data_IF_529145960940
#
_entry.id   IF_529145960940
#
_cell.length_a   1.000
_cell.length_b   1.000
_cell.length_c   1.000
_cell.angle_alpha   90.00
_cell.angle_beta   90.00
_cell.angle_gamma   90.00
#
_symmetry.space_group_name_H-M   'P 1'
#
loop_
_entity.id
_entity.type
_entity.pdbx_description
1 polymer ?
#
# COMPACT_ATOMS: atom_id res chain seq x y z
N UNK A 1 15.62 20.41 2.38
CA UNK A 1 16.00 19.34 2.88
C UNK A 1 17.53 19.67 2.53
N UNK A 2 18.53 18.77 3.37
CA UNK A 2 19.96 18.26 3.11
C UNK A 2 20.27 17.15 4.16
N UNK A 3 21.74 16.87 3.83
CA UNK A 3 22.59 16.13 4.69
C UNK A 3 22.87 16.79 5.50
N UNK A 4 23.31 16.24 6.95
CA UNK A 4 23.92 16.56 7.87
C UNK A 4 25.80 17.04 7.45
N UNK A 5 26.19 15.76 6.86
CA UNK A 5 27.39 15.85 6.36
C UNK A 5 27.78 16.68 5.41
N UNK A 6 26.86 17.70 4.94
CA UNK A 6 27.20 18.46 3.74
C UNK A 6 27.43 17.32 2.15
N UNK A 7 27.19 16.60 2.32
CA UNK A 7 27.01 15.84 0.84
C UNK A 7 25.64 15.60 -0.08
N UNK A 8 25.91 15.63 -1.24
CA UNK A 8 24.78 15.40 -1.87
C UNK A 8 23.27 14.73 -1.61
N UNK A 9 22.26 15.12 -1.85
CA UNK A 9 20.90 14.51 -1.28
C UNK A 9 20.99 13.10 -1.90
N UNK A 10 20.90 11.66 -2.05
CA UNK A 10 20.50 10.60 -2.30
C UNK A 10 19.35 10.81 -3.24
N UNK A 11 18.73 11.66 -3.62
CA UNK A 11 17.33 11.45 -4.14
C UNK A 11 17.86 12.91 -5.53
N UNK A 12 17.00 12.76 -6.57
CA UNK A 12 16.78 13.60 -7.36
C UNK A 12 14.78 13.96 -7.83
N UNK A 13 14.33 14.88 -7.69
CA UNK A 13 13.05 15.53 -7.92
C UNK A 13 13.17 15.52 -9.13
N UNK A 14 12.61 14.67 -9.69
CA UNK A 14 12.37 14.09 -11.49
C UNK A 14 10.80 15.48 -12.06
N UNK A 15 9.94 15.05 -11.23
CA UNK A 15 8.93 16.32 -11.20
C UNK A 15 8.05 16.52 -9.63
N UNK A 16 7.25 17.59 -10.11
CA UNK A 16 6.41 17.99 -8.70
C UNK A 16 7.50 19.23 -7.78
N UNK A 17 6.41 19.36 -6.62
CA UNK A 17 7.65 19.60 -5.62
C UNK A 17 6.71 18.68 -3.66
N UNK A 18 7.92 18.23 -3.59
CA UNK A 18 7.37 17.17 -2.43
C UNK A 18 8.11 18.04 -1.50
N UNK A 19 6.58 18.15 -0.38
CA UNK A 19 6.58 18.43 1.21
C UNK A 19 6.90 17.73 1.83
N UNK A 20 6.84 18.06 3.01
CA UNK A 20 7.72 17.80 4.34
C UNK A 20 7.11 16.35 4.39
N UNK A 21 6.07 16.38 4.68
CA UNK A 21 4.74 14.68 4.46
C UNK A 21 5.30 14.17 3.41
N UNK A 22 5.50 14.63 2.18
CA UNK A 22 5.86 13.95 0.94
C UNK A 22 7.28 12.73 0.90
N UNK A 23 7.67 13.75 1.82
CA UNK A 23 9.34 13.29 2.09
C UNK A 23 9.42 11.97 2.83
N UNK A 24 8.83 12.48 4.21
CA UNK A 24 8.37 11.34 5.17
C UNK A 24 8.09 10.00 4.60
N UNK A 25 6.55 10.24 3.79
CA UNK A 25 5.77 8.86 3.18
C UNK A 25 7.24 8.32 2.20
N UNK A 26 8.24 8.94 1.57
CA UNK A 26 9.01 8.40 0.45
C UNK A 26 9.85 7.75 1.11
N UNK A 27 10.41 8.07 2.14
CA UNK A 27 11.90 7.79 2.64
C UNK A 27 11.11 6.60 3.44
N UNK A 28 10.39 6.70 4.28
CA UNK A 28 9.98 5.14 4.72
C UNK A 28 9.22 3.75 4.01
N UNK A 29 8.24 4.69 3.14
CA UNK A 29 8.02 3.71 2.24
C UNK A 29 9.05 3.35 1.18
N UNK A 30 10.52 3.67 0.64
CA UNK A 30 11.82 3.64 -0.18
C UNK A 30 11.83 2.24 0.65
N UNK A 31 12.42 2.11 2.23
CA UNK A 31 12.93 1.47 2.66
C UNK A 31 12.50 0.12 3.13
N UNK A 32 10.99 0.26 3.76
CA UNK A 32 10.04 -1.07 3.34
C UNK A 32 10.24 -1.68 2.26
N UNK A 33 9.90 -1.00 0.99
CA UNK A 33 9.94 -1.57 -0.17
C UNK A 33 11.57 -2.52 -0.64
N UNK A 34 12.57 -1.63 -0.09
CA UNK A 34 14.08 -2.45 -0.31
C UNK A 34 14.50 -3.65 0.56
N UNK A 35 13.67 -3.64 1.88
CA UNK A 35 13.46 -5.20 3.06
C UNK A 35 12.73 -6.08 2.50
N UNK A 36 11.21 -5.45 1.65
CA UNK A 36 10.74 -6.96 1.19
C UNK A 36 11.20 -7.35 0.32
N UNK A 37 11.97 -6.43 -0.45
CA UNK A 37 12.35 -7.09 -1.61
C UNK A 37 13.75 -7.99 -1.20
N UNK A 38 14.77 -7.59 -0.57
CA UNK A 38 15.69 -8.12 0.15
C UNK A 38 15.24 -9.71 0.93
N UNK A 39 14.05 -9.53 1.21
CA UNK A 39 13.56 -10.91 1.89
C UNK A 39 12.88 -11.48 1.19
N UNK A 40 12.26 -11.52 0.53
CA UNK A 40 11.46 -12.30 -0.77
C UNK A 40 11.90 -12.53 -1.68
N UNK A 41 12.87 -11.55 -2.27
CA UNK A 41 13.69 -11.58 -4.03
C UNK A 41 12.95 -11.45 -5.20
N UNK A 42 11.85 -11.00 -4.36
CA UNK A 42 10.46 -10.38 -5.79
C UNK A 42 9.97 -9.02 -5.80
N UNK A 43 9.74 -8.09 -6.89
CA UNK A 43 9.42 -6.39 -6.80
C UNK A 43 8.17 -6.40 -5.51
N UNK A 44 8.41 -4.84 -4.91
CA UNK A 44 7.57 -4.75 -3.92
C UNK A 44 7.20 -3.74 -4.20
N UNK A 45 5.95 -2.89 -3.56
CA UNK A 45 5.86 -1.77 -3.53
C UNK A 45 4.71 -1.70 -2.17
N UNK A 46 4.65 -0.48 -2.06
CA UNK A 46 3.60 -0.06 -0.95
C UNK A 46 3.28 1.47 -1.32
N UNK A 47 1.84 1.50 -0.61
CA UNK A 47 0.74 2.57 -0.95
C UNK A 47 1.34 3.45 0.70
N UNK A 48 1.86 4.19 0.86
CA UNK A 48 2.13 4.94 1.99
C UNK A 48 1.02 6.09 2.00
N UNK A 49 0.80 6.53 3.54
CA UNK A 49 0.29 7.46 3.77
C UNK A 49 0.45 8.00 5.46
N UNK A 50 0.74 9.22 5.63
CA UNK A 50 0.21 9.79 7.10
C UNK A 50 1.40 9.20 7.55
N UNK A 51 3.06 8.85 7.00
CA UNK A 51 4.18 8.22 7.84
C UNK A 51 3.39 6.62 8.02
N UNK A 52 2.68 6.07 7.48
CA UNK A 52 2.67 4.50 7.98
C UNK A 52 1.97 3.77 6.45
N UNK A 53 2.57 2.22 6.08
CA UNK A 53 1.63 1.92 5.15
C UNK A 53 0.10 1.50 5.17
N UNK A 54 -0.77 1.96 4.30
CA UNK A 54 -2.02 1.31 3.90
C UNK A 54 -2.32 0.42 3.75
N UNK A 55 -1.17 -0.09 2.84
CA UNK A 55 -0.56 -1.45 2.00
C UNK A 55 1.15 -1.89 1.67
N UNK A 56 1.20 -3.21 1.38
CA UNK A 56 2.19 -3.01 1.45
C UNK A 56 2.52 -4.64 0.35
N UNK A 57 3.13 -5.50 -0.25
CA UNK A 57 2.95 -5.89 -1.61
C UNK A 57 3.82 -6.93 -2.37
N UNK A 58 4.49 -8.09 -2.56
CA UNK A 58 5.25 -8.11 -3.67
C UNK A 58 4.66 -8.24 -4.86
N UNK A 59 5.67 -8.71 -5.95
CA UNK A 59 4.94 -8.97 -7.26
C UNK A 59 4.61 -10.04 -7.52
N UNK A 60 3.25 -10.83 -6.80
CA UNK A 60 2.64 -11.83 -7.38
C UNK A 60 1.88 -11.74 -8.21
N UNK A 61 1.36 -12.86 -9.55
CA UNK A 61 0.17 -12.51 -10.85
C UNK A 61 -1.08 -12.44 -9.69
N UNK A 62 -1.75 -11.66 -10.11
CA UNK A 62 -3.06 -11.41 -9.98
C UNK A 62 -3.99 -12.58 -10.77
N UNK A 63 -5.00 -13.22 -10.11
CA UNK A 63 -6.05 -14.03 -10.45
C UNK A 63 -7.21 -12.92 -10.85
N UNK A 64 -8.10 -13.39 -11.61
CA UNK A 64 -9.84 -12.86 -12.36
C UNK A 64 -10.03 -11.84 -10.88
N UNK A 65 -10.26 -12.52 -9.69
CA UNK A 65 -11.06 -11.96 -9.10
C UNK A 65 -10.53 -10.30 -8.02
N UNK A 66 -8.96 -11.03 -8.37
CA UNK A 66 -8.08 -9.86 -7.73
C UNK A 66 -8.03 -9.00 -9.04
N UNK A 67 -7.84 -9.13 -9.83
CA UNK A 67 -8.36 -7.76 -11.35
C UNK A 67 -8.62 -7.29 -11.18
N UNK A 68 -10.11 -7.37 -11.14
CA UNK A 68 -11.26 -6.85 -11.39
C UNK A 68 -11.83 -5.91 -9.56
N UNK A 69 -11.25 -6.64 -8.09
CA UNK A 69 -11.43 -5.71 -7.52
C UNK A 69 -10.05 -4.77 -7.30
N UNK A 70 -9.37 -4.71 -7.90
CA UNK A 70 -8.20 -3.69 -8.39
C UNK A 70 -8.51 -3.13 -9.10
N UNK A 71 -9.44 -3.19 -10.04
CA UNK A 71 -9.45 -2.19 -11.64
C UNK A 71 -8.54 -2.05 -12.29
N UNK A 72 -7.93 -3.37 -12.93
CA UNK A 72 -7.13 -3.54 -13.56
C UNK A 72 -7.48 -4.94 -14.15
N UNK A 73 -8.17 -5.42 -14.45
CA UNK A 73 -9.26 -6.28 -15.93
C UNK A 73 -9.45 -5.85 -17.00
N UNK A 74 -9.34 -4.44 -17.02
CA UNK A 74 -9.08 -3.89 -18.53
C UNK A 74 -7.48 -3.84 -18.90
N UNK A 75 -6.52 -4.11 -18.04
CA UNK A 75 -4.99 -3.86 -18.27
C UNK A 75 -4.79 -5.02 -18.36
N UNK A 76 -4.09 -5.22 -19.89
CA UNK A 76 -3.50 -6.34 -20.44
C UNK A 76 -2.33 -7.44 -19.47
N UNK A 77 -1.48 -8.08 -19.87
CA UNK A 77 -0.48 -8.52 -18.62
C UNK A 77 0.04 -7.78 -18.14
N UNK A 78 0.07 -7.85 -16.99
CA UNK A 78 0.98 -6.81 -15.75
C UNK A 78 2.34 -7.01 -15.53
N UNK A 79 3.21 -6.10 -15.57
CA UNK A 79 4.82 -6.41 -14.86
C UNK A 79 4.69 -7.23 -13.63
N UNK A 80 5.60 -7.33 -12.78
CA UNK A 80 5.81 -8.13 -11.49
C UNK A 80 5.18 -6.80 -10.61
N UNK A 81 6.19 -5.70 -10.87
CA UNK A 81 5.76 -4.45 -10.40
C UNK A 81 4.66 -3.82 -10.10
N UNK A 82 4.05 -3.87 -11.40
CA UNK A 82 2.56 -3.18 -11.32
C UNK A 82 2.05 -4.39 -10.96
N UNK A 83 1.93 -6.08 -10.68
CA UNK A 83 1.31 -6.53 -9.42
C UNK A 83 1.17 -5.99 -8.14
N UNK A 84 3.20 -5.76 -7.92
CA UNK A 84 3.15 -5.64 -6.48
C UNK A 84 2.14 -4.52 -6.06
N UNK A 85 2.76 -3.40 -6.97
CA UNK A 85 1.66 -1.81 -6.49
C UNK A 85 0.08 -2.29 -6.79
N UNK A 86 -0.32 -2.77 -7.65
CA UNK A 86 -2.01 -3.34 -7.41
C UNK A 86 -2.63 -3.61 -5.90
N UNK A 87 -1.53 -4.75 -6.12
CA UNK A 87 -1.93 -5.39 -4.39
C UNK A 87 -2.01 -4.25 -2.99
N UNK A 88 -0.40 -3.88 -3.13
CA UNK A 88 -0.84 -3.08 -2.17
C UNK A 88 -1.32 -2.05 -1.63
N UNK A 89 -1.82 -1.00 -3.09
CA UNK A 89 -3.04 -0.18 -2.86
C UNK A 89 -4.44 -1.20 -2.87
N UNK A 90 -4.86 -1.99 -3.95
CA UNK A 90 -5.97 -2.46 -3.48
C UNK A 90 -6.36 -3.34 -1.99
N UNK A 91 -5.44 -3.47 -1.30
CA UNK A 91 -5.40 -4.09 -0.02
C UNK A 91 -6.64 -2.86 1.01
N UNK A 92 -6.36 -1.67 0.77
CA UNK A 92 -7.11 -0.66 1.56
C UNK A 92 -7.45 0.73 0.65
N UNK A 93 -8.37 0.30 -0.04
CA UNK A 93 -8.36 1.92 -1.50
C UNK A 93 -8.88 3.01 -1.06
N UNK A 94 -9.79 2.88 0.54
CA UNK A 94 -10.14 3.91 0.94
C UNK A 94 -8.95 4.99 1.40
N UNK A 95 -8.19 4.45 2.21
CA UNK A 95 -6.49 4.53 2.96
C UNK A 95 -5.82 5.36 1.80
N UNK A 96 -5.64 4.46 0.88
CA UNK A 96 -4.64 5.05 -0.75
C UNK A 96 -4.98 5.66 -1.08
N UNK A 97 -6.09 6.34 -1.18
CA UNK A 97 -6.57 7.82 -1.51
C UNK A 97 -5.79 9.09 -1.52
N UNK A 98 -4.71 9.23 -1.99
CA UNK A 98 -3.81 10.36 -2.23
C UNK A 98 -2.63 9.55 -1.46
N UNK A 99 -2.37 8.36 -1.37
CA UNK A 99 -1.07 7.86 -1.09
C UNK A 99 0.22 8.67 -1.83
N UNK A 100 1.35 8.44 -0.88
CA UNK A 100 2.90 8.38 -1.54
C UNK A 100 3.08 6.69 -2.04
N UNK A 101 3.72 6.97 -3.04
CA UNK A 101 3.80 5.25 -3.78
C UNK A 101 5.55 4.80 -3.58
N UNK A 102 6.13 4.01 -2.95
CA UNK A 102 7.45 3.50 -3.11
C UNK A 102 7.46 1.93 -3.84
N UNK A 103 8.31 1.82 -4.57
CA UNK A 103 8.82 1.14 -5.64
C UNK A 103 10.10 0.23 -5.52
N UNK A 104 10.29 -0.66 -5.18
CA UNK A 104 11.74 -1.46 -5.11
C UNK A 104 12.91 -1.82 -6.63
N UNK A 105 11.92 -1.15 -7.74
CA UNK A 105 12.56 -1.73 -8.61
C UNK A 105 12.16 -0.32 -9.61
N UNK A 106 12.79 -0.17 -10.79
CA UNK A 106 12.48 0.65 -11.93
C UNK A 106 11.35 0.50 -12.13
N UNK A 107 10.67 1.49 -12.14
CA UNK A 107 9.12 1.94 -12.46
C UNK A 107 9.13 1.44 -13.67
N UNK A 108 8.51 0.98 -14.71
CA UNK A 108 7.87 0.18 -15.80
C UNK A 108 6.96 1.15 -16.60
N UNK A 109 6.28 0.76 -17.71
CA UNK A 109 5.42 1.96 -18.57
C UNK A 109 4.16 0.92 -17.66
N UNK A 110 4.01 -0.62 -17.36
CA UNK A 110 2.42 -0.95 -16.44
C UNK A 110 2.49 -0.32 -15.06
N UNK A 111 3.37 -0.65 -14.81
CA UNK A 111 3.48 0.12 -13.44
C UNK A 111 2.55 2.01 -13.54
N UNK A 112 3.47 2.56 -13.82
CA UNK A 112 3.03 3.81 -14.15
C UNK A 112 2.03 4.07 -14.80
N UNK A 113 1.21 3.48 -15.95
CA UNK A 113 0.07 3.61 -16.35
C UNK A 113 -1.30 3.12 -15.45
N UNK A 114 -0.90 2.19 -14.49
CA UNK A 114 -1.62 2.16 -13.01
C UNK A 114 -1.70 3.15 -12.15
N UNK A 115 -0.86 3.47 -12.28
CA UNK A 115 -0.10 4.95 -11.50
C UNK A 115 -1.01 5.37 -11.80
N UNK A 116 -0.93 6.44 -12.75
CA UNK A 116 -1.69 7.38 -14.08
C UNK A 116 -3.19 7.50 -13.70
N UNK A 117 -4.17 6.27 -13.32
CA UNK A 117 -5.36 5.79 -13.61
C UNK A 117 -5.83 6.25 -11.52
N UNK A 118 -4.88 6.32 -11.02
CA UNK A 118 -4.78 6.19 -9.36
C UNK A 118 -4.94 7.95 -8.91
N UNK A 119 -5.29 8.23 -7.60
CA UNK A 119 -5.42 9.31 -7.10
C UNK A 119 -3.99 9.03 -5.67
N UNK A 120 -3.14 9.61 -6.44
CA UNK A 120 -1.71 9.76 -5.58
C UNK A 120 -1.46 10.90 -5.60
N UNK A 121 -0.42 11.12 -4.58
CA UNK A 121 0.54 12.20 -4.36
C UNK A 121 1.77 12.36 -5.06
N UNK A 122 2.63 10.92 -4.95
CA UNK A 122 4.05 10.76 -5.62
C UNK A 122 4.03 9.52 -5.79
N UNK A 123 5.41 9.50 -6.39
CA UNK A 123 6.01 7.87 -6.21
C UNK A 123 7.81 8.38 -6.09
N UNK A 124 8.03 7.44 -5.54
CA UNK A 124 9.75 7.20 -5.01
C UNK A 124 10.38 5.89 -5.92
N UNK A 125 11.24 5.99 -6.56
CA UNK A 125 11.88 4.60 -6.99
C UNK A 125 13.20 4.80 -7.45
N UNK A 126 14.18 3.45 -7.38
CA UNK A 126 15.41 3.30 -7.95
C UNK A 126 15.57 4.31 -9.38
N UNK A 127 14.67 4.27 -10.17
CA UNK A 127 14.73 4.99 -12.00
C UNK A 127 13.32 4.13 -12.15
N UNK A 128 13.15 5.25 -13.49
CA UNK A 128 12.01 5.38 -14.69
C UNK A 128 12.16 4.84 -15.92
N UNK A 129 11.97 3.98 -16.53
CA UNK A 129 11.77 3.60 -17.97
C UNK A 129 11.55 5.34 -18.38
N UNK A 130 11.59 5.73 -19.90
CA UNK A 130 11.35 6.56 -20.69
C UNK A 130 9.87 6.90 -20.57
N UNK A 131 8.96 5.63 -21.15
CA UNK A 131 7.68 6.12 -21.42
C UNK A 131 7.04 5.87 -19.65
N UNK A 132 7.23 5.52 -18.73
CA UNK A 132 7.17 5.78 -17.28
C UNK A 132 7.02 7.30 -16.98
N UNK A 133 7.94 7.84 -17.36
CA UNK A 133 8.65 9.22 -16.48
C UNK A 133 7.74 10.24 -17.36
N UNK A 134 7.49 9.64 -18.59
CA UNK A 134 6.47 10.58 -19.92
C UNK A 134 4.91 10.54 -19.06
N UNK A 135 4.53 9.42 -19.02
CA UNK A 135 3.23 9.38 -18.75
C UNK A 135 3.20 9.64 -16.76
N UNK A 136 3.95 9.60 -16.13
CA UNK A 136 3.94 9.82 -14.30
C UNK A 136 3.96 11.92 -14.51
N UNK A 137 5.13 12.55 -15.12
CA UNK A 137 5.14 13.59 -15.61
C UNK A 137 3.82 14.71 -16.31
N UNK A 138 2.89 13.64 -16.67
CA UNK A 138 1.78 14.34 -17.24
C UNK A 138 0.83 14.56 -16.61
N UNK A 139 0.79 13.78 -15.74
CA UNK A 139 0.05 13.46 -14.59
C UNK A 139 -0.37 14.91 -13.36
N UNK A 140 -1.40 15.32 -13.25
CA UNK A 140 -1.72 16.81 -12.11
C UNK A 140 -1.34 17.71 -13.06
N UNK A 141 -1.18 17.63 -14.00
CA UNK A 141 -0.79 18.86 -15.16
C UNK A 141 0.82 19.13 -14.90
N UNK A 142 1.88 18.17 -14.38
CA UNK A 142 3.11 18.36 -14.44
C UNK A 142 3.33 19.01 -12.97
N UNK A 143 2.53 18.66 -12.00
CA UNK A 143 3.01 18.45 -10.31
C UNK A 143 2.70 17.37 -10.02
N UNK A 144 2.71 16.47 -10.39
CA UNK A 144 2.84 15.12 -9.56
C UNK A 144 3.91 15.09 -9.22
N UNK A 145 4.37 14.20 -7.96
CA UNK A 145 6.13 13.97 -7.54
C UNK A 145 6.17 12.82 -7.71
N UNK A 146 7.54 12.46 -8.69
CA UNK A 146 8.16 11.68 -9.38
C UNK A 146 9.78 11.84 -8.72
N UNK A 147 10.89 11.04 -7.46
CA UNK A 147 11.36 11.52 -6.87
C UNK A 147 12.36 9.77 -6.68
N UNK A 148 13.63 10.11 -7.76
CA UNK A 148 14.70 9.09 -8.02
C UNK A 148 15.27 9.31 -6.89
N UNK A 149 15.50 7.31 -6.04
CA UNK A 149 16.75 7.25 -5.04
C UNK A 149 18.01 6.63 -5.49
N UNK A 150 19.31 7.03 -5.23
CA UNK A 150 20.12 6.09 -5.40
C UNK A 150 19.89 4.84 -4.46
N UNK A 151 19.79 3.55 -4.95
CA UNK A 151 19.42 2.25 -4.43
C UNK A 151 20.74 1.82 -3.64
N UNK A 152 22.48 2.53 -3.77
CA UNK A 152 23.57 2.02 -3.27
C UNK A 152 23.29 2.74 -1.67
N UNK A 153 22.84 3.96 -2.26
CA UNK A 153 22.73 4.65 -0.36
C UNK A 153 22.44 3.98 0.45
N UNK A 154 23.65 4.38 1.54
CA UNK A 154 23.09 3.80 3.43
C UNK A 154 23.34 4.67 4.51
N UNK A 155 22.04 5.12 4.98
CA UNK A 155 22.04 6.17 5.50
C UNK A 155 23.52 5.85 7.13
N UNK A 156 23.43 6.41 7.72
CA UNK A 156 24.69 6.80 9.04
C UNK A 156 23.68 5.93 9.86
N UNK A 157 24.56 4.49 10.72
CA UNK A 157 24.31 3.70 11.36
C UNK A 157 23.46 4.24 12.87
N UNK A 158 23.65 5.78 12.92
CA UNK A 158 22.65 6.60 14.04
C UNK A 158 21.94 7.20 13.32
N UNK A 159 20.51 7.40 13.92
CA UNK A 159 19.72 8.34 13.99
C UNK A 159 19.47 9.17 14.63
N UNK A 160 18.95 10.59 13.94
CA UNK A 160 18.83 11.80 14.95
C UNK A 160 17.26 12.45 14.74
N UNK A 161 16.57 12.58 15.69
CA UNK A 161 15.53 13.27 15.73
C UNK A 161 15.39 14.43 16.99
N UNK A 162 14.81 15.41 16.31
CA UNK A 162 14.64 16.49 16.96
C UNK A 162 13.06 16.44 17.57
N UNK A 163 13.10 16.65 18.41
CA UNK A 163 11.63 17.31 19.42
C UNK A 163 11.54 18.80 19.99
N UNK A 164 11.46 19.42 19.87
CA UNK A 164 11.60 20.96 20.91
C UNK A 164 12.67 21.43 20.87
N UNK A 165 13.50 21.53 20.04
CA UNK A 165 15.10 21.97 20.08
C UNK A 165 16.25 21.00 20.53
N UNK A 166 15.32 19.86 20.95
CA UNK A 166 16.00 19.17 21.97
C UNK A 166 16.69 17.51 20.44
N UNK A 167 17.45 16.99 20.74
CA UNK A 167 18.22 15.99 19.58
C UNK A 167 18.17 14.85 20.23
N UNK A 168 16.90 13.43 20.01
CA UNK A 168 17.57 12.41 20.01
C UNK A 168 18.58 11.86 19.20
N UNK A 169 19.41 10.35 19.60
CA UNK A 169 20.01 10.18 19.11
C UNK A 169 20.36 8.44 19.77
N UNK A 170 19.51 7.81 18.70
CA UNK A 170 19.33 6.08 18.91
C UNK A 170 19.88 4.87 17.34
N UNK A 171 20.81 4.24 17.82
CA UNK A 171 21.04 3.25 16.68
C UNK A 171 19.68 3.31 15.74
N UNK A 172 19.96 3.00 14.21
CA UNK A 172 18.99 2.50 13.49
C UNK A 172 18.60 1.09 13.66
N UNK A 173 16.86 0.96 13.50
CA UNK A 173 16.99 -0.64 13.27
C UNK A 173 17.05 -1.26 12.29
N UNK A 174 18.46 -2.15 12.24
CA UNK A 174 18.48 -3.04 11.02
C UNK A 174 18.69 -4.71 11.08
N UNK A 175 18.12 -5.18 12.26
CA UNK A 175 17.54 -6.59 12.28
C UNK A 175 17.19 -7.15 11.18
N UNK A 176 17.89 -8.14 10.39
CA UNK A 176 17.35 -8.54 8.73
C UNK A 176 16.13 -9.54 9.57
N UNK A 177 15.01 -9.12 8.33
CA UNK A 177 14.28 -9.99 8.57
C UNK A 177 14.19 -10.88 7.43
N UNK A 178 14.62 -12.30 8.06
CA UNK A 178 14.91 -13.39 6.89
C UNK A 178 14.39 -14.96 7.31
N UNK A 179 15.14 -15.94 6.80
CA UNK A 179 14.52 -17.29 7.01
C UNK A 179 15.31 -17.54 8.45
N UNK A 180 16.42 -16.64 8.98
CA UNK A 180 17.35 -17.17 10.46
C UNK A 180 16.32 -16.78 11.21
N UNK A 181 15.22 -15.64 10.73
CA UNK A 181 14.52 -15.19 12.44
C UNK A 181 13.41 -15.98 12.64
N UNK A 182 13.10 -17.04 11.67
CA UNK A 182 12.02 -17.80 11.52
C UNK A 182 11.97 -18.83 11.83
N UNK A 183 13.23 -19.50 12.22
CA UNK A 183 13.83 -20.75 12.42
C UNK A 183 13.69 -21.47 13.72
N UNK A 184 12.99 -20.72 14.64
CA UNK A 184 12.65 -21.72 16.04
C UNK A 184 11.42 -21.12 16.28
N UNK A 185 11.10 -22.32 15.53
CA UNK A 185 9.78 -22.70 16.08
C UNK A 185 9.53 -23.56 16.92
N UNK A 186 8.56 -22.45 17.71
CA UNK A 186 8.56 -22.69 19.53
C UNK A 186 7.02 -23.96 19.49
N UNK A 187 5.91 -23.69 18.41
CA UNK A 187 4.42 -24.57 18.20
C UNK A 187 5.25 -25.83 18.09
N UNK A 188 3.74 -26.49 18.82
CA UNK A 188 3.41 -28.55 18.42
C UNK A 188 3.81 -28.34 16.65
N UNK A 189 3.10 -27.59 15.97
CA UNK A 189 3.50 -27.81 14.57
C UNK A 189 4.97 -27.48 14.49
N UNK A 190 5.91 -28.20 14.16
CA UNK A 190 7.09 -27.04 13.17
C UNK A 190 7.26 -26.99 11.85
N UNK A 191 6.19 -27.20 11.09
CA UNK A 191 6.21 -27.10 9.45
C UNK A 191 5.49 -25.85 9.62
N UNK A 192 6.17 -25.09 8.99
CA UNK A 192 5.66 -23.98 8.78
C UNK A 192 5.96 -23.94 7.27
N UNK A 193 4.62 -23.90 5.67
CA UNK A 193 4.64 -23.32 4.92
C UNK A 193 5.35 -22.36 3.62
N UNK A 194 6.31 -22.64 2.86
CA UNK A 194 7.07 -21.33 2.25
C UNK A 194 6.38 -20.31 2.25
N UNK A 195 4.83 -20.53 1.69
CA UNK A 195 3.73 -18.98 1.60
C UNK A 195 3.63 -18.67 2.91
N UNK A 196 3.48 -19.14 3.93
CA UNK A 196 3.23 -18.59 5.27
C UNK A 196 4.39 -17.88 5.74
N UNK A 197 5.77 -18.10 5.44
CA UNK A 197 7.14 -17.65 5.78
C UNK A 197 7.34 -16.71 4.78
N UNK A 198 6.80 -16.49 3.60
CA UNK A 198 6.90 -15.26 3.15
C UNK A 198 5.66 -13.86 3.83
N UNK A 199 4.90 -14.76 3.60
CA UNK A 199 3.83 -13.97 4.51
C UNK A 199 4.10 -13.19 5.69
N UNK A 200 4.86 -13.98 6.42
CA UNK A 200 5.07 -13.36 7.90
C UNK A 200 6.51 -12.51 7.79
N UNK A 201 7.11 -12.70 6.71
CA UNK A 201 8.64 -11.96 6.52
C UNK A 201 7.77 -10.50 6.03
N UNK A 202 6.32 -10.22 5.56
CA UNK A 202 5.70 -9.13 4.83
C UNK A 202 5.22 -8.79 6.08
N UNK A 203 4.26 -9.05 6.42
CA UNK A 203 4.04 -8.85 8.11
C UNK A 203 5.32 -7.92 8.91
N UNK A 204 5.98 -8.61 9.38
CA UNK A 204 7.05 -8.26 10.03
C UNK A 204 7.81 -6.88 9.88
N UNK A 205 7.93 -6.86 8.40
CA UNK A 205 8.42 -5.70 7.51
C UNK A 205 7.48 -4.37 7.41
N UNK A 206 5.95 -4.95 6.80
CA UNK A 206 5.31 -4.23 6.99
C UNK A 206 4.87 -3.33 8.23
N UNK A 207 5.37 -3.73 9.42
CA UNK A 207 4.77 -3.58 11.29
C UNK A 207 6.08 -2.56 10.89
N UNK A 208 7.10 -2.89 10.83
CA UNK A 208 8.54 -2.17 11.48
C UNK A 208 8.47 -0.47 10.45
N UNK A 209 7.31 -0.83 9.94
CA UNK A 209 7.24 0.97 8.93
C UNK A 209 6.15 1.40 10.04
N UNK A 210 5.06 0.73 10.53
CA UNK A 210 3.86 1.25 10.80
C UNK A 210 3.93 1.95 12.28
N UNK A 211 3.41 3.29 12.54
CA UNK A 211 3.19 3.38 13.56
C UNK A 211 2.52 3.10 15.01
N UNK A 212 3.14 2.92 16.05
CA UNK A 212 2.87 2.03 16.95
C UNK A 212 1.62 2.62 17.71
N UNK A 213 0.64 2.19 17.88
CA UNK A 213 -0.12 0.62 18.31
C UNK A 213 -0.28 0.44 16.54
N UNK A 214 0.11 -0.85 16.46
CA UNK A 214 0.25 -1.82 14.81
C UNK A 214 0.24 -2.86 14.86
N UNK A 215 -0.94 -3.51 13.95
CA UNK A 215 -1.12 -4.91 14.00
C UNK A 215 -1.81 -4.57 12.29
N UNK A 216 -0.71 -5.92 11.63
CA UNK A 216 -1.52 -6.38 10.17
C UNK A 216 -1.77 -7.56 10.27
N UNK A 217 -2.85 -8.01 8.89
CA UNK A 217 -3.02 -9.38 8.69
C UNK A 217 -2.45 -9.26 7.41
N UNK A 218 -1.89 -10.26 6.84
CA UNK A 218 -1.16 -10.91 5.55
C UNK A 218 -1.66 -11.96 4.89
N UNK A 219 -1.96 -12.16 3.78
CA UNK A 219 -2.60 -13.09 2.93
C UNK A 219 -1.98 -13.14 1.70
N UNK A 220 -1.26 -13.89 1.11
CA UNK A 220 -0.72 -14.10 -0.33
C UNK A 220 -0.05 -12.83 -0.92
N UNK A 221 1.05 -12.60 -0.50
CA UNK A 221 2.18 -11.94 -0.90
C UNK A 221 1.76 -10.37 -0.71
N UNK A 222 0.53 -10.16 -0.40
CA UNK A 222 0.35 -8.46 0.71
C UNK A 222 -0.27 -8.29 2.19
N UNK A 223 -0.55 -7.16 2.40
CA UNK A 223 -0.60 -6.71 3.68
C UNK A 223 -2.19 -6.63 3.07
N UNK A 224 -3.57 -6.96 3.38
CA UNK A 224 -5.15 -7.16 3.59
C UNK A 224 -5.56 -5.98 4.56
N UNK A 225 -4.83 -6.10 5.08
CA UNK A 225 -5.13 -5.04 6.32
C UNK A 225 -4.62 -4.60 7.44
N UNK A 226 -4.22 -3.18 7.65
CA UNK A 226 -3.26 -2.59 8.46
C UNK A 226 -3.92 -1.06 9.66
N UNK A 227 -3.58 -1.79 10.80
CA UNK A 227 -3.93 -0.89 11.60
C UNK A 227 -2.73 -0.09 12.28
N UNK A 228 -2.68 1.00 12.38
CA UNK A 228 -1.96 1.89 12.66
C UNK A 228 -2.22 3.27 13.50
N UNK A 229 -0.97 3.52 14.58
CA UNK A 229 -0.90 4.66 15.19
C UNK A 229 -2.16 4.78 16.15
N UNK A 230 -2.78 3.63 17.18
CA UNK A 230 -3.76 3.39 17.73
C UNK A 230 -3.29 3.58 18.87
N UNK A 231 -3.75 4.25 19.81
CA UNK A 231 -3.54 4.39 21.61
C UNK A 231 -3.77 2.80 22.11
N UNK A 232 -4.75 2.13 21.74
CA UNK A 232 -5.29 0.84 22.10
C UNK A 232 -4.87 -0.11 21.13
N UNK A 233 -4.60 -1.21 22.10
CA UNK A 233 -4.33 -2.01 21.07
C UNK A 233 -5.43 -3.38 20.50
N UNK A 234 -6.42 -3.12 21.02
CA UNK A 234 -7.68 -3.79 20.90
C UNK A 234 -8.00 -3.05 20.00
N UNK A 235 -8.37 -1.95 19.74
CA UNK A 235 -9.09 -0.79 19.03
C UNK A 235 -8.04 -1.33 17.46
N UNK A 236 -6.87 -1.21 17.70
CA UNK A 236 -5.60 -1.63 16.35
C UNK A 236 -6.26 -2.65 15.84
N UNK A 237 -6.42 -3.82 16.63
CA UNK A 237 -6.66 -5.38 16.27
C UNK A 237 -7.74 -5.30 15.54
N UNK A 238 -9.03 -4.35 16.00
CA UNK A 238 -10.14 -4.46 15.28
C UNK A 238 -10.00 -3.92 13.95
N UNK A 239 -9.27 -2.60 13.76
CA UNK A 239 -9.29 -1.74 12.74
C UNK A 239 -8.51 -2.90 11.50
N UNK A 240 -7.66 -3.22 11.94
CA UNK A 240 -6.95 -4.49 11.26
C UNK A 240 -7.68 -5.32 10.46
N UNK A 241 -8.50 -5.97 11.39
CA UNK A 241 -9.60 -6.88 11.13
C UNK A 241 -10.46 -6.50 10.18
N UNK A 242 -11.00 -5.72 10.53
CA UNK A 242 -12.36 -4.69 9.84
C UNK A 242 -11.76 -4.67 7.99
N UNK A 243 -9.88 -4.13 8.08
CA UNK A 243 -10.04 -3.58 6.92
C UNK A 243 -9.46 -5.00 6.39
N UNK A 244 -9.34 -6.34 6.67
CA UNK A 244 -9.24 -7.52 6.30
C UNK A 244 -10.63 -8.41 5.80
N UNK A 245 -11.66 -8.03 6.75
CA UNK A 245 -12.80 -8.52 6.38
C UNK A 245 -13.62 -7.62 5.16
N UNK A 246 -12.95 -6.40 4.49
CA UNK A 246 -13.42 -5.60 3.55
C UNK A 246 -12.79 -6.44 2.53
N UNK A 247 -11.62 -6.60 2.50
CA UNK A 247 -10.59 -7.00 1.23
C UNK A 247 -11.47 -8.25 1.09
N UNK A 248 -11.89 -9.31 1.89
CA UNK A 248 -12.87 -10.23 1.71
C UNK A 248 -13.91 -10.38 1.29
N UNK A 249 -14.90 -9.25 1.57
CA UNK A 249 -15.97 -9.41 1.39
C UNK A 249 -16.06 -8.42 -0.27
N UNK A 250 -14.94 -7.98 -0.44
CA UNK A 250 -14.90 -6.99 -1.86
C UNK A 250 -15.13 -8.01 -2.92
N UNK A 251 -14.49 -9.60 -2.55
CA UNK A 251 -14.44 -10.94 -3.72
C UNK A 251 -15.56 -11.65 -3.74
N UNK A 252 -16.68 -11.26 -2.84
CA UNK A 252 -18.10 -11.87 -2.76
C UNK A 252 -18.80 -11.53 -3.97
N UNK A 253 -19.34 -12.50 -4.30
CA UNK A 253 -20.83 -12.14 -5.60
C UNK A 253 -21.23 -11.31 -5.85
N UNK A 254 -21.76 -10.66 -4.63
CA UNK A 254 -22.79 -9.55 -4.37
C UNK A 254 -21.93 -8.20 -4.52
N UNK A 255 -20.76 -8.25 -4.71
CA UNK A 255 -19.85 -7.14 -4.34
C UNK A 255 -19.23 -7.04 -6.07
N UNK A 256 -18.97 -8.18 -6.80
CA UNK A 256 -18.60 -8.22 -7.84
C UNK A 256 -19.46 -7.85 -8.80
N UNK A 257 -20.84 -8.35 -8.65
CA UNK A 257 -22.12 -8.14 -9.44
C UNK A 257 -22.41 -6.81 -9.30
N UNK A 258 -22.14 -5.79 -8.33
CA UNK A 258 -22.47 -4.33 -8.79
C UNK A 258 -22.59 -3.66 -9.57
N UNK A 259 -24.11 -2.98 -10.05
CA UNK A 259 -24.11 -2.00 -11.35
C UNK A 259 -24.09 -1.12 -11.24
N UNK A 260 -22.91 -0.93 -11.64
CA UNK A 260 -22.89 0.92 -10.94
C UNK A 260 -23.49 1.96 -12.60
N UNK A 261 -23.84 2.99 -11.88
CA UNK A 261 -24.59 4.57 -13.18
C UNK A 261 -23.35 4.55 -13.67
N UNK A 262 -23.76 4.79 -14.97
CA UNK A 262 -23.00 5.66 -15.83
C UNK A 262 -21.84 6.83 -15.95
N UNK A 263 -20.49 6.66 -15.92
CA UNK A 263 -19.97 8.00 -15.77
C UNK A 263 -19.41 8.42 -13.61
N UNK A 264 -19.90 6.86 -13.14
CA UNK A 264 -19.34 7.22 -11.52
C UNK A 264 -18.26 7.23 -11.83
N UNK A 265 -17.01 7.79 -11.12
CA UNK A 265 -15.53 8.15 -11.12
C UNK A 265 -15.30 6.08 -9.79
N UNK A 266 -14.16 5.79 -9.79
CA UNK A 266 -13.16 5.32 -9.51
C UNK A 266 -13.78 4.98 -7.88
N UNK A 267 -12.96 6.44 -7.08
CA UNK A 267 -13.10 6.97 -5.76
C UNK A 267 -14.33 6.78 -5.47
N UNK A 268 -15.14 7.19 -6.06
CA UNK A 268 -16.86 7.03 -6.16
C UNK A 268 -17.05 5.57 -5.66
N UNK A 269 -16.70 4.69 -6.75
CA UNK A 269 -16.89 2.95 -6.41
C UNK A 269 -16.63 2.35 -5.41
N UNK A 270 -15.15 2.96 -4.89
CA UNK A 270 -14.65 2.53 -3.69
C UNK A 270 -15.30 2.82 -2.60
N UNK A 271 -15.18 4.44 -2.35
CA UNK A 271 -16.36 4.27 -1.28
C UNK A 271 -17.83 3.94 -1.20
N UNK A 272 -18.83 3.96 -1.94
CA UNK A 272 -20.01 3.05 -2.38
C UNK A 272 -19.76 1.62 -2.00
N UNK A 273 -18.63 0.62 -2.36
CA UNK A 273 -18.11 -0.63 -1.99
C UNK A 273 -18.10 -0.51 -0.31
N UNK A 274 -17.21 0.10 0.23
CA UNK A 274 -16.70 0.12 1.79
C UNK A 274 -18.10 0.48 2.29
N UNK A 275 -18.53 1.47 2.16
CA UNK A 275 -20.26 1.72 3.22
C UNK A 275 -20.90 0.48 2.74
N UNK A 276 -21.49 0.29 1.70
CA UNK A 276 -22.16 -1.13 1.25
C UNK A 276 -22.16 -2.40 2.02
N UNK A 277 -20.26 -2.76 2.36
CA UNK A 277 -20.07 -3.85 2.72
C UNK A 277 -20.07 -3.54 4.45
N UNK A 278 -20.20 -2.36 5.19
CA UNK A 278 -20.00 -1.85 6.09
C UNK A 278 -21.03 -1.97 6.62
N UNK A 279 -21.29 -1.60 8.19
CA UNK A 279 -22.29 -0.95 9.10
C UNK A 279 -22.85 -0.19 8.45
N UNK A 280 -22.94 1.02 7.89
CA UNK A 280 -23.07 1.81 7.71
C UNK A 280 -23.98 2.13 6.20
N UNK A 281 -24.33 0.53 5.63
CA UNK A 281 -24.54 0.60 4.61
C UNK A 281 -25.82 1.25 3.98
N UNK A 282 -26.97 1.61 4.51
CA UNK A 282 -28.24 2.74 4.97
C UNK A 282 -27.83 3.81 4.16
N UNK A 283 -26.64 3.87 4.01
CA UNK A 283 -26.11 5.59 3.57
C UNK A 283 -25.79 5.35 2.25
N UNK A 284 -26.14 4.10 1.38
CA UNK A 284 -25.56 4.05 0.40
C UNK A 284 -27.03 2.93 0.05
N UNK A 285 -27.56 2.76 0.75
CA UNK A 285 -29.01 2.03 0.05
C UNK A 285 -30.28 2.35 0.36
N UNK A 286 -30.69 3.76 0.90
CA UNK A 286 -31.80 4.62 1.12
C UNK A 286 -31.88 5.09 -0.06
N UNK A 287 -33.67 4.99 -0.08
CA UNK A 287 -34.18 5.77 -1.26
C UNK A 287 -33.65 7.49 -1.09
N UNK A 288 -33.50 7.19 -2.67
CA UNK A 288 -33.02 8.48 -2.98
C UNK A 288 -31.22 8.02 -2.97
N UNK A 289 -30.48 7.42 -2.25
CA UNK A 289 -28.93 7.57 -2.47
C UNK A 289 -28.61 6.32 -3.46
N UNK A 290 -28.89 5.44 -3.25
CA UNK A 290 -28.67 4.26 -4.01
C UNK A 290 -28.87 4.51 -5.41
N UNK A 291 -30.04 5.13 -6.02
CA UNK A 291 -30.17 5.48 -7.47
C UNK A 291 -28.76 6.21 -7.93
N UNK A 292 -28.39 7.15 -7.28
CA UNK A 292 -27.55 8.13 -7.52
C UNK A 292 -25.95 6.70 -7.75
N UNK A 293 -25.93 6.36 -7.40
CA UNK A 293 -24.83 4.86 -7.51
C UNK A 293 -24.99 4.17 -7.78
N UNK A 294 -25.93 3.28 -7.97
CA UNK A 294 -26.23 1.80 -8.62
C UNK A 294 -27.29 1.79 -9.36
N UNK A 295 -27.01 0.85 -10.65
CA UNK A 295 -28.82 0.52 -11.97
C UNK A 295 -29.71 -0.13 -11.06
N UNK A 296 -29.46 -0.81 -10.52
CA UNK A 296 -29.65 -2.12 -9.41
C UNK A 296 -29.58 -2.03 -7.97
N UNK A 297 -30.86 -1.64 -6.82
CA UNK A 297 -30.51 -1.62 -5.68
C UNK A 297 -30.05 -2.78 -5.43
N UNK A 298 -28.89 -2.72 -4.40
CA UNK A 298 -28.29 -3.97 -4.11
C UNK A 298 -28.59 -4.61 -2.80
N UNK A 299 -28.85 -6.10 -2.24
CA UNK A 299 -29.45 -6.44 -1.18
C UNK A 299 -28.29 -6.49 -0.31
N UNK A 300 -28.78 -6.24 0.55
CA UNK A 300 -28.19 -6.28 2.09
C UNK A 300 -27.52 -7.48 2.60
N UNK A 301 -26.08 -7.40 2.79
CA UNK A 301 -25.21 -8.61 3.85
C UNK A 301 -26.16 -9.02 4.65
N UNK A 302 -26.66 -10.08 5.15
CA UNK A 302 -26.57 -11.03 5.90
C UNK A 302 -25.18 -10.76 7.06
N UNK A 303 -25.91 -10.80 8.33
CA UNK A 303 -24.81 -11.06 9.56
C UNK A 303 -23.87 -12.63 9.28
N UNK A 304 -24.74 -13.49 8.48
CA UNK A 304 -24.03 -14.97 8.23
C UNK A 304 -22.81 -15.11 6.96
N UNK A 305 -23.39 -13.44 6.36
CA UNK A 305 -22.24 -13.61 4.85
C UNK A 305 -20.85 -12.65 5.73
N UNK A 306 -21.40 -11.93 6.30
CA UNK A 306 -20.37 -11.37 7.04
C UNK A 306 -19.61 -11.91 8.03
#
# INVERSE_FOLDING_TARGET
IYMDDDRDLPIEVLSGRPGYINFLDAFNGWQLVRELKAATGLPAATSFKHVSPAGAAVGLPLDETLRKIYWVDDMGELSPLACAYARARGADRMSSFGDFIALSDVCDKDTASLIKREVSDGVIAPGFTDEALEILKAKKKGNYCVIKIDENYRPAPLEHKQVFGITFEQGRQELPIDDELLSNVVTENKEIPEAAKRDLKIALITLKYTQSNSVCFVKDGQAIGVGAGQQSRVHCTRLAGQKADNWFLRQCPKVLDLQFVDGIRRADRDNAIDVYIGEEYMDVLADGAWEKIFKVKPEVFTREEK
#
